data_IF_596976245836
#
_entry.id   IF_596976245836
#
_cell.length_a   1.000
_cell.length_b   1.000
_cell.length_c   1.000
_cell.angle_alpha   90.00
_cell.angle_beta   90.00
_cell.angle_gamma   90.00
#
_symmetry.space_group_name_H-M   'P 1'
#
loop_
_entity.id
_entity.type
_entity.pdbx_description
1 polymer ?
#
# COMPACT_ATOMS: atom_id res chain seq x y z
N UNK A 1 11.36 17.30 -19.26
CA UNK A 1 10.40 16.14 -18.26
C UNK A 1 10.90 16.28 -16.87
N UNK A 2 10.32 17.08 -15.94
CA UNK A 2 10.84 16.87 -14.21
C UNK A 2 10.41 15.43 -13.65
N UNK A 3 11.36 15.18 -12.76
CA UNK A 3 11.14 14.02 -11.70
C UNK A 3 9.59 13.82 -11.11
N UNK A 4 9.40 15.03 -10.79
CA UNK A 4 8.00 15.25 -9.92
C UNK A 4 6.56 14.26 -10.70
N UNK A 5 6.47 14.92 -12.24
CA UNK A 5 5.55 14.64 -13.11
C UNK A 5 5.43 12.92 -13.37
N UNK A 6 6.76 12.35 -13.32
CA UNK A 6 6.91 10.79 -13.41
C UNK A 6 6.56 10.44 -12.01
N UNK A 7 6.91 10.57 -10.57
CA UNK A 7 6.00 10.56 -9.83
C UNK A 7 4.76 10.62 -9.01
N UNK A 8 4.33 11.37 -10.04
CA UNK A 8 2.93 11.51 -9.78
C UNK A 8 1.93 10.73 -10.96
N UNK A 9 2.88 10.29 -11.53
CA UNK A 9 2.71 9.32 -12.74
C UNK A 9 2.56 7.91 -12.28
N UNK A 10 3.91 8.05 -11.31
CA UNK A 10 3.62 6.54 -11.02
C UNK A 10 2.77 6.24 -9.13
N UNK A 11 2.06 7.56 -8.73
CA UNK A 11 1.18 7.47 -7.71
C UNK A 11 -0.34 7.38 -8.49
N UNK A 12 -0.03 7.17 -9.80
CA UNK A 12 -1.72 7.68 -10.02
C UNK A 12 -1.81 6.01 -10.95
N UNK A 13 -0.87 5.24 -10.78
CA UNK A 13 -0.96 3.93 -10.72
C UNK A 13 -0.84 3.08 -9.64
N UNK A 14 -0.84 3.27 -8.64
CA UNK A 14 -0.93 3.23 -7.15
C UNK A 14 -0.02 2.21 -6.92
N UNK A 15 1.81 2.69 -7.80
CA UNK A 15 2.91 1.69 -7.56
C UNK A 15 3.15 2.14 -5.86
N UNK A 16 3.63 1.27 -5.56
CA UNK A 16 4.55 1.07 -4.69
C UNK A 16 6.11 2.04 -4.69
N UNK A 17 6.58 2.46 -3.64
CA UNK A 17 8.16 3.19 -3.88
C UNK A 17 9.00 2.49 -4.59
N UNK A 18 9.10 1.40 -4.12
CA UNK A 18 9.95 0.15 -5.03
C UNK A 18 9.65 -0.44 -6.48
N UNK A 19 8.43 0.30 -7.14
CA UNK A 19 7.85 -0.01 -8.41
C UNK A 19 8.08 1.50 -8.79
N UNK A 20 7.56 2.11 -8.34
CA UNK A 20 8.32 3.82 -9.11
C UNK A 20 9.94 3.50 -9.23
N UNK A 21 10.67 3.17 -8.17
CA UNK A 21 12.34 3.37 -8.20
C UNK A 21 12.01 2.30 -9.87
N UNK A 22 11.95 1.24 -10.26
CA UNK A 22 12.14 0.30 -10.56
C UNK A 22 11.77 0.66 -12.15
N UNK A 23 10.71 1.27 -12.16
CA UNK A 23 9.87 2.08 -13.38
C UNK A 23 10.80 3.15 -13.62
N UNK A 24 10.97 4.23 -12.69
CA UNK A 24 11.78 5.49 -13.07
C UNK A 24 12.99 4.92 -13.86
N UNK A 25 13.86 4.05 -13.19
CA UNK A 25 15.49 3.69 -13.52
C UNK A 25 15.22 2.76 -14.70
N UNK A 26 13.52 2.25 -15.70
CA UNK A 26 13.84 1.54 -16.67
C UNK A 26 13.51 2.18 -17.66
N UNK A 27 12.15 2.79 -17.21
CA UNK A 27 11.32 3.98 -18.58
C UNK A 27 12.52 5.04 -18.98
N UNK A 28 12.74 5.84 -17.84
CA UNK A 28 13.30 7.16 -17.37
C UNK A 28 14.91 7.08 -17.58
N UNK A 29 15.36 6.27 -17.30
CA UNK A 29 17.32 6.04 -16.86
C UNK A 29 17.51 7.04 -15.78
N UNK A 30 16.71 7.37 -14.87
CA UNK A 30 16.60 7.95 -13.25
C UNK A 30 17.03 7.09 -12.59
N UNK A 31 18.62 7.58 -11.87
CA UNK A 31 18.92 7.59 -10.62
C UNK A 31 18.24 6.80 -9.48
N UNK A 32 17.94 5.39 -9.32
CA UNK A 32 17.39 5.39 -7.75
C UNK A 32 17.94 5.94 -6.58
N UNK A 33 18.57 6.93 -6.49
CA UNK A 33 18.94 7.81 -5.27
C UNK A 33 17.97 9.09 -5.36
N UNK A 34 18.08 9.27 -6.84
CA UNK A 34 17.30 10.88 -6.88
C UNK A 34 15.86 10.40 -6.83
N UNK A 35 14.95 9.64 -6.87
CA UNK A 35 13.67 8.64 -7.29
C UNK A 35 13.85 8.59 -5.63
N UNK A 36 14.04 7.78 -4.57
CA UNK A 36 14.26 7.77 -3.00
C UNK A 36 14.70 9.11 -2.37
N UNK A 37 15.53 10.30 -2.76
CA UNK A 37 15.73 11.34 -1.96
C UNK A 37 14.11 12.79 -2.46
N UNK A 38 13.84 12.58 -3.88
CA UNK A 38 12.59 13.19 -4.13
C UNK A 38 11.42 12.85 -3.37
N UNK A 39 10.97 11.30 -3.32
CA UNK A 39 10.42 10.36 -3.07
C UNK A 39 10.24 10.77 -0.71
N UNK A 40 11.77 10.95 -0.10
CA UNK A 40 11.22 11.52 0.74
C UNK A 40 11.12 12.69 1.65
N UNK A 41 11.80 13.56 0.51
CA UNK A 41 10.65 15.13 0.60
C UNK A 41 9.51 15.24 0.22
N UNK A 42 8.80 14.42 -0.79
CA UNK A 42 7.01 14.62 -0.51
C UNK A 42 6.23 13.49 0.88
N UNK A 43 7.18 12.79 1.04
CA UNK A 43 6.48 12.31 2.20
C UNK A 43 6.71 13.04 3.14
N UNK A 44 7.64 13.50 3.53
CA UNK A 44 7.66 14.99 4.80
C UNK A 44 7.00 16.32 4.82
N UNK A 45 6.48 16.63 3.41
CA UNK A 45 5.29 17.66 3.47
C UNK A 45 4.23 17.31 3.09
N UNK A 46 4.05 16.14 2.42
CA UNK A 46 2.42 15.70 2.44
C UNK A 46 2.27 14.24 2.68
N UNK A 47 2.38 14.25 4.68
CA UNK A 47 2.35 13.10 5.48
C UNK A 47 1.14 12.27 5.26
N UNK A 48 0.42 13.15 5.07
CA UNK A 48 -1.69 12.96 5.06
C UNK A 48 -1.84 12.60 3.78
N UNK A 49 -1.58 12.75 2.92
CA UNK A 49 -1.62 12.17 1.35
C UNK A 49 -1.01 10.71 1.22
N UNK A 50 0.15 10.74 1.82
CA UNK A 50 0.78 9.19 1.61
C UNK A 50 0.51 8.13 3.04
N UNK A 51 0.22 8.75 4.19
CA UNK A 51 -1.09 8.08 5.16
C UNK A 51 -2.36 7.31 4.28
N UNK A 52 -2.88 8.43 3.47
CA UNK A 52 -4.10 7.60 3.07
C UNK A 52 -3.70 7.26 1.27
N UNK A 53 -2.78 7.07 0.88
CA UNK A 53 -1.93 6.49 -0.18
C UNK A 53 -1.58 4.94 0.36
N UNK A 54 -0.74 4.91 1.11
CA UNK A 54 -0.40 3.51 1.65
C UNK A 54 -1.68 2.70 2.11
N UNK A 55 -2.90 3.13 2.88
CA UNK A 55 -3.82 2.41 2.69
C UNK A 55 -4.63 1.47 1.30
N UNK A 56 -4.12 2.39 0.33
CA UNK A 56 -4.93 2.06 -1.07
C UNK A 56 -3.89 0.80 -1.84
N UNK A 57 -2.36 1.06 -1.58
CA UNK A 57 -1.78 0.54 -2.15
C UNK A 57 -0.87 -0.80 -1.25
N UNK A 58 -1.27 -0.50 -0.36
CA UNK A 58 -1.33 -2.04 1.19
C UNK A 58 -2.83 -2.00 0.91
N UNK A 59 -3.19 -3.10 0.27
CA UNK A 59 -4.83 -3.65 0.56
C UNK A 59 -4.61 -4.58 1.69
N UNK A 60 -4.80 -4.16 3.37
CA UNK A 60 -4.31 -4.72 4.75
C UNK A 60 -4.85 -6.26 3.58
N UNK A 61 -4.16 -7.12 4.42
CA UNK A 61 -4.47 -8.62 4.79
C UNK A 61 -5.91 -8.18 5.68
N UNK A 62 -6.95 -8.44 5.01
CA UNK A 62 -7.90 -8.50 6.38
C UNK A 62 -7.65 -9.73 6.72
N UNK A 63 -6.92 -9.83 8.18
CA UNK A 63 -6.93 -11.51 8.67
C UNK A 63 -6.63 -11.08 10.31
N UNK A 64 -7.87 -11.45 10.75
CA UNK A 64 -8.30 -11.67 12.29
C UNK A 64 -7.42 -10.80 13.21
N UNK A 65 -8.47 -10.57 14.07
CA UNK A 65 -8.58 -10.29 16.22
C UNK A 65 -9.94 -9.59 16.20
N UNK A 66 -11.14 -10.42 16.32
CA UNK A 66 -12.30 -10.42 17.24
C UNK A 66 -12.92 -11.53 17.51
N UNK A 67 -12.45 -12.94 17.17
CA UNK A 67 -12.92 -14.26 17.29
C UNK A 67 -12.00 -15.30 18.45
N UNK A 68 -11.40 -14.59 19.72
CA UNK A 68 -10.82 -15.67 20.60
C UNK A 68 -11.30 -14.44 22.03
N UNK A 69 -13.31 -15.27 21.91
CA UNK A 69 -13.54 -15.30 23.39
C UNK A 69 -14.92 -15.90 23.58
N UNK A 70 -15.64 -17.05 23.16
CA UNK A 70 -16.54 -17.89 24.03
C UNK A 70 -16.81 -19.36 22.71
N UNK A 71 -15.81 -20.34 23.69
CA UNK A 71 -17.15 -21.35 23.49
C UNK A 71 -18.22 -21.49 24.31
N UNK A 72 -19.87 -21.67 23.74
CA UNK A 72 -20.39 -21.82 24.95
C UNK A 72 -20.53 -23.55 24.10
N UNK A 73 -20.57 -24.63 25.20
CA UNK A 73 -20.80 -25.71 24.84
C UNK A 73 -22.17 -26.51 24.44
N UNK A 74 -22.12 -27.46 23.40
CA UNK A 74 -22.95 -28.63 23.15
C UNK A 74 -23.86 -28.44 23.57
N UNK A 75 -25.24 -28.23 22.62
CA UNK A 75 -26.52 -28.96 22.53
C UNK A 75 -26.92 -28.65 21.16
N UNK A 76 -27.63 -29.02 20.16
CA UNK A 76 -28.59 -29.82 20.23
C UNK A 76 -28.80 -30.85 19.22
N UNK A 77 -29.69 -31.87 18.80
CA UNK A 77 -30.10 -32.66 17.53
C UNK A 77 -31.32 -31.87 17.23
N UNK A 78 -31.76 -31.74 15.47
CA UNK A 78 -32.17 -33.06 14.51
C UNK A 78 -32.26 -32.56 13.23
N UNK A 79 -31.92 -33.55 12.76
CA UNK A 79 -32.75 -34.02 11.61
C UNK A 79 -33.83 -33.45 10.33
N UNK A 80 -33.62 -33.13 9.38
CA UNK A 80 -34.85 -33.18 8.58
C UNK A 80 -34.10 -34.14 7.17
N UNK A 81 -35.91 -35.16 6.68
CA UNK A 81 -36.07 -36.00 6.00
C UNK A 81 -38.01 -35.21 5.79
#
# INVERSE_FOLDING_TARGET
MQVQNLIERCMLFHMSQDQCIRALAEHAGIKPLVTVTVWKELQKENKEFFRAYLQVVTPRPLFMSRCFQRRPNLARRKHWK
#
